data_IF_409719368346
#
_entry.id   IF_409719368346
#
_cell.length_a   1.000
_cell.length_b   1.000
_cell.length_c   1.000
_cell.angle_alpha   90.00
_cell.angle_beta   90.00
_cell.angle_gamma   90.00
#
_symmetry.space_group_name_H-M   'P 1'
#
loop_
_entity.id
_entity.type
_entity.pdbx_description
1 polymer ?
#
# COMPACT_ATOMS: atom_id res chain seq x y z
N UNK A 1 -25.55 -34.33 -4.91
CA UNK A 1 -26.12 -32.98 -4.83
C UNK A 1 -25.52 -32.15 -3.80
N UNK A 2 -24.42 -31.32 -4.24
CA UNK A 2 -23.24 -30.59 -3.11
C UNK A 2 -24.38 -29.20 -2.76
N UNK A 3 -24.20 -29.11 -1.28
CA UNK A 3 -24.65 -28.29 -0.82
C UNK A 3 -24.67 -26.94 -1.06
N UNK A 4 -25.58 -25.89 -1.27
CA UNK A 4 -25.59 -24.92 -1.79
C UNK A 4 -24.83 -24.06 -1.21
N UNK A 5 -23.70 -23.32 -1.67
CA UNK A 5 -22.64 -22.24 -1.41
C UNK A 5 -23.38 -21.04 -0.47
N UNK A 6 -22.69 -21.03 0.43
CA UNK A 6 -23.40 -19.63 1.51
C UNK A 6 -23.36 -18.26 0.53
N UNK A 7 -23.85 -17.35 0.78
CA UNK A 7 -23.81 -15.91 -0.04
C UNK A 7 -22.87 -14.90 1.34
N UNK A 8 -22.05 -14.32 -0.14
CA UNK A 8 -21.22 -13.19 0.39
C UNK A 8 -21.37 -12.30 -0.57
N UNK A 9 -21.92 -11.15 0.04
CA UNK A 9 -21.75 -9.21 -0.48
C UNK A 9 -20.44 -9.00 -0.25
N UNK A 10 -19.62 -8.75 -1.16
CA UNK A 10 -18.65 -7.99 -1.38
C UNK A 10 -18.92 -6.17 -1.56
N UNK A 11 -18.20 -5.82 -1.03
CA UNK A 11 -18.38 -4.09 -1.29
C UNK A 11 -17.41 -3.01 -1.00
N UNK A 12 -16.91 -2.78 -2.15
CA UNK A 12 -15.56 -2.07 -2.55
C UNK A 12 -15.53 -1.18 -3.97
N UNK A 13 -14.63 -0.89 -4.51
CA UNK A 13 -14.82 -0.04 -5.32
C UNK A 13 -14.16 -1.57 -6.03
N UNK A 14 -14.74 -1.41 -7.44
CA UNK A 14 -14.45 -2.51 -8.13
C UNK A 14 -14.32 -1.99 -9.74
N UNK A 15 -14.86 -0.91 -10.18
CA UNK A 15 -14.65 -0.87 -11.69
C UNK A 15 -13.81 0.30 -12.16
N UNK A 16 -13.20 1.01 -11.15
CA UNK A 16 -12.86 1.80 -10.93
C UNK A 16 -10.72 1.00 -10.83
N UNK A 17 -10.33 2.24 -11.64
CA UNK A 17 -8.29 2.50 -12.19
C UNK A 17 -7.98 2.61 -10.47
N UNK A 18 -7.68 2.21 -9.64
CA UNK A 18 -7.09 1.68 -8.47
C UNK A 18 -6.66 0.29 -7.64
N UNK A 19 -6.01 0.78 -6.57
CA UNK A 19 -5.35 -0.45 -6.37
C UNK A 19 -6.25 -1.37 -5.34
N UNK A 20 -7.36 -1.04 -4.98
CA UNK A 20 -8.59 -1.74 -4.16
C UNK A 20 -8.89 -2.66 -5.18
N UNK A 21 -9.49 -2.09 -5.69
CA UNK A 21 -10.13 -2.55 -7.08
C UNK A 21 -8.67 -3.47 -7.61
N UNK A 22 -7.91 -3.28 -7.81
CA UNK A 22 -6.95 -4.23 -8.32
C UNK A 22 -6.42 -5.38 -6.97
N UNK A 23 -6.43 -5.24 -6.31
CA UNK A 23 -6.82 -6.04 -4.63
C UNK A 23 -7.58 -7.06 -4.80
N UNK A 24 -9.10 -6.31 -5.03
CA UNK A 24 -10.28 -6.90 -4.44
C UNK A 24 -11.02 -8.04 -5.88
N UNK A 25 -10.62 -7.90 -6.92
CA UNK A 25 -10.91 -8.33 -8.01
C UNK A 25 -10.13 -10.26 -7.79
N UNK A 26 -9.21 -10.21 -7.58
CA UNK A 26 -8.46 -11.83 -7.12
C UNK A 26 -9.15 -12.11 -6.05
N UNK A 27 -9.17 -11.74 -5.28
CA UNK A 27 -9.78 -11.82 -3.92
C UNK A 27 -11.53 -12.63 -4.32
N UNK A 28 -12.42 -11.90 -5.01
CA UNK A 28 -13.58 -12.25 -5.21
C UNK A 28 -13.28 -13.41 -6.16
N UNK A 29 -12.74 -13.35 -7.19
CA UNK A 29 -12.56 -14.39 -8.23
C UNK A 29 -12.24 -15.88 -7.30
N UNK A 30 -11.20 -16.12 -6.22
CA UNK A 30 -11.14 -17.30 -5.24
C UNK A 30 -12.15 -17.60 -4.54
N UNK A 31 -12.25 -16.17 -3.83
CA UNK A 31 -14.08 -16.42 -2.91
C UNK A 31 -15.06 -16.92 -3.50
N UNK A 32 -15.23 -16.89 -4.75
CA UNK A 32 -16.13 -17.39 -5.67
C UNK A 32 -16.38 -19.07 -5.51
N UNK A 33 -15.25 -19.27 -5.29
CA UNK A 33 -14.72 -21.02 -5.18
C UNK A 33 -15.86 -21.57 -4.06
N UNK A 34 -16.07 -20.57 -2.98
CA UNK A 34 -16.48 -21.21 -1.51
C UNK A 34 -17.85 -20.34 -1.22
N UNK A 35 -18.37 -19.27 -1.81
CA UNK A 35 -19.63 -18.67 -1.93
C UNK A 35 -20.03 -18.34 -3.02
N UNK A 36 -21.77 -18.33 -3.13
CA UNK A 36 -21.95 -17.35 -4.27
C UNK A 36 -22.46 -15.76 -4.14
N UNK A 37 -20.98 -15.32 -4.73
CA UNK A 37 -20.66 -14.06 -4.24
C UNK A 37 -21.15 -12.88 -5.01
N UNK A 38 -21.86 -11.73 -4.80
CA UNK A 38 -22.39 -10.57 -5.09
C UNK A 38 -21.23 -9.37 -4.90
N UNK A 39 -21.01 -8.71 -5.72
CA UNK A 39 -20.59 -7.31 -5.55
C UNK A 39 -21.38 -6.32 -5.56
N UNK A 40 -20.99 -5.28 -4.92
CA UNK A 40 -21.50 -4.11 -4.76
C UNK A 40 -20.16 -3.09 -4.51
N UNK A 41 -20.24 -2.27 -6.02
CA UNK A 41 -19.76 -0.86 -6.53
C UNK A 41 -19.94 -0.22 -5.47
N UNK A 42 -18.61 0.61 -5.36
CA UNK A 42 -18.46 2.10 -4.70
C UNK A 42 -18.22 2.81 -5.54
N UNK A 43 -19.12 3.21 -6.49
CA UNK A 43 -18.87 4.26 -7.63
C UNK A 43 -18.31 5.46 -6.98
N UNK A 44 -16.90 5.33 -7.00
CA UNK A 44 -15.93 6.92 -6.55
C UNK A 44 -16.30 8.00 -7.26
N UNK A 45 -17.00 8.54 -8.25
CA UNK A 45 -17.80 9.48 -9.02
C UNK A 45 -18.92 10.05 -8.18
N UNK A 46 -19.65 9.45 -7.73
CA UNK A 46 -20.90 9.05 -7.14
C UNK A 46 -20.38 9.55 -5.26
N UNK A 47 -19.57 8.56 -4.89
CA UNK A 47 -18.81 8.54 -3.36
C UNK A 47 -18.05 9.71 -2.85
N UNK A 48 -17.14 10.18 -4.29
CA UNK A 48 -16.38 11.10 -3.86
C UNK A 48 -16.55 12.69 -4.54
N UNK A 49 -17.99 12.42 -4.53
CA UNK A 49 -18.17 14.02 -5.43
C UNK A 49 -18.59 14.91 -4.42
N UNK A 50 -18.03 16.53 -4.48
CA UNK A 50 -18.79 17.58 -4.02
C UNK A 50 -19.87 18.10 -4.15
N UNK A 51 -20.34 17.54 -5.23
CA UNK A 51 -21.94 17.68 -5.24
C UNK A 51 -22.87 17.68 -4.21
N UNK A 52 -24.02 18.44 -3.33
CA UNK A 52 -24.76 17.89 -2.39
C UNK A 52 -25.52 16.97 -2.71
N UNK A 53 -26.04 17.25 -4.11
CA UNK A 53 -27.10 16.76 -5.21
C UNK A 53 -26.41 14.55 -5.36
N UNK A 54 -24.91 15.03 -5.98
CA UNK A 54 -24.46 13.39 -5.77
C UNK A 54 -23.79 12.71 -4.93
N UNK A 55 -23.71 13.62 -3.64
CA UNK A 55 -23.92 13.06 -2.54
C UNK A 55 -25.08 12.54 -2.07
N UNK A 56 -26.13 12.91 -2.71
CA UNK A 56 -27.70 12.26 -2.09
C UNK A 56 -27.77 10.92 -2.84
N UNK A 57 -27.03 11.09 -4.14
CA UNK A 57 -27.62 9.53 -5.16
C UNK A 57 -26.76 8.68 -4.50
N UNK A 58 -25.71 9.58 -4.39
CA UNK A 58 -24.73 8.20 -3.54
C UNK A 58 -25.21 7.54 -2.07
N UNK A 59 -25.53 8.17 -1.30
CA UNK A 59 -26.42 7.68 -0.30
C UNK A 59 -27.94 7.13 -0.38
N UNK A 60 -28.59 7.15 -1.81
CA UNK A 60 -29.50 6.54 -2.02
C UNK A 60 -29.63 4.80 -2.58
N UNK A 61 -28.29 4.75 -3.72
CA UNK A 61 -28.17 3.62 -3.80
C UNK A 61 -27.10 2.57 -2.36
N UNK A 62 -26.48 3.35 -1.63
CA UNK A 62 -25.93 2.79 -0.39
C UNK A 62 -26.86 2.28 0.39
N UNK A 63 -27.95 3.32 0.71
CA UNK A 63 -29.39 2.45 1.34
C UNK A 63 -30.15 1.73 0.45
N UNK A 64 -29.62 0.90 -0.81
CA UNK A 64 -30.61 0.28 -1.38
C UNK A 64 -30.01 -0.92 -1.40
N UNK A 65 -28.61 -1.48 -1.31
CA UNK A 65 -27.87 -2.25 -0.91
C UNK A 65 -27.95 -2.55 0.20
N UNK A 66 -27.42 -1.88 1.19
CA UNK A 66 -28.09 -1.97 2.69
C UNK A 66 -29.21 -2.58 3.13
N UNK A 67 -30.33 -2.41 2.52
CA UNK A 67 -31.58 -2.86 2.62
C UNK A 67 -31.26 -4.87 2.17
N UNK A 68 -30.34 -4.72 1.68
CA UNK A 68 -30.37 -6.42 1.10
C UNK A 68 -29.33 -7.36 1.71
N UNK A 69 -28.24 -6.19 2.67
CA UNK A 69 -27.28 -7.31 3.57
C UNK A 69 -26.92 -7.68 4.36
N UNK A 70 -28.56 -7.80 5.06
CA UNK A 70 -29.15 -8.64 6.01
C UNK A 70 -29.44 -10.17 5.46
N UNK A 71 -29.87 -10.58 4.30
CA UNK A 71 -30.23 -11.80 3.71
C UNK A 71 -28.61 -12.35 3.23
N UNK A 72 -27.46 -11.96 3.35
CA UNK A 72 -26.16 -12.42 2.78
C UNK A 72 -26.11 -13.14 4.26
N UNK A 73 -25.18 -14.54 4.18
CA UNK A 73 -24.64 -15.28 5.25
C UNK A 73 -23.47 -14.23 5.35
N UNK A 74 -22.65 -13.86 4.79
CA UNK A 74 -21.33 -12.75 4.94
C UNK A 74 -21.61 -11.88 3.97
N UNK A 75 -21.16 -10.76 4.85
CA UNK A 75 -20.72 -9.85 4.09
C UNK A 75 -19.05 -9.16 4.15
N UNK A 76 -18.48 -8.69 3.04
CA UNK A 76 -17.08 -8.22 2.89
C UNK A 76 -17.17 -7.13 2.80
N UNK A 77 -16.28 -6.22 3.92
CA UNK A 77 -16.45 -4.49 3.21
C UNK A 77 -14.34 -4.23 3.10
N UNK A 78 -14.15 -3.93 1.65
CA UNK A 78 -13.01 -3.13 1.43
C UNK A 78 -12.98 -1.90 1.61
N UNK A 79 -12.30 -1.63 3.38
CA UNK A 79 -12.19 -0.01 3.69
C UNK A 79 -11.15 0.51 3.63
N UNK A 80 -11.07 1.26 2.48
CA UNK A 80 -10.52 2.15 2.31
C UNK A 80 -10.87 3.88 2.45
N UNK A 81 -10.53 4.18 3.78
CA UNK A 81 -11.26 5.58 3.94
C UNK A 81 -12.02 6.57 3.42
N UNK A 82 -11.33 7.05 2.02
CA UNK A 82 -11.69 7.16 1.22
C UNK A 82 -12.62 7.19 0.06
N UNK A 83 -12.92 5.56 0.41
CA UNK A 83 -13.70 5.18 -0.79
C UNK A 83 -15.28 5.33 -0.02
N UNK A 84 -15.23 5.76 1.23
CA UNK A 84 -17.07 6.01 1.54
C UNK A 84 -17.38 7.46 1.38
N UNK A 85 -16.20 8.58 0.73
CA UNK A 85 -16.47 9.77 1.13
C UNK A 85 -14.82 10.62 1.10
N UNK A 86 -15.32 11.56 1.09
CA UNK A 86 -14.50 13.03 1.49
C UNK A 86 -14.19 13.53 2.74
N UNK A 87 -15.55 13.28 3.80
CA UNK A 87 -15.35 13.87 5.50
C UNK A 87 -15.12 12.52 6.16
N UNK A 88 -14.82 13.06 7.55
CA UNK A 88 -14.91 11.89 8.43
C UNK A 88 -16.18 11.72 8.87
N UNK A 89 -17.17 12.37 8.75
CA UNK A 89 -18.46 12.11 9.63
C UNK A 89 -19.49 11.51 8.36
N UNK A 90 -19.23 11.79 6.81
CA UNK A 90 -19.80 10.94 5.82
C UNK A 90 -19.27 9.99 6.01
N UNK A 91 -18.06 9.61 6.29
CA UNK A 91 -17.32 8.23 5.88
C UNK A 91 -17.96 7.19 7.25
N UNK A 92 -18.18 8.08 8.30
CA UNK A 92 -18.70 7.05 9.61
C UNK A 92 -20.45 7.13 9.86
N UNK A 93 -20.62 7.64 8.88
CA UNK A 93 -22.14 7.71 8.58
C UNK A 93 -22.44 6.23 7.86
N UNK A 94 -22.14 6.41 6.88
CA UNK A 94 -22.20 5.47 5.59
C UNK A 94 -21.77 4.17 6.18
N UNK A 95 -20.26 3.98 7.40
CA UNK A 95 -20.02 2.92 7.78
C UNK A 95 -20.84 2.76 8.66
N UNK A 96 -21.24 2.94 9.46
CA UNK A 96 -22.34 2.85 10.58
C UNK A 96 -23.63 2.15 10.15
N UNK A 97 -24.37 2.73 8.54
CA UNK A 97 -25.39 2.05 7.61
C UNK A 97 -24.90 0.59 7.19
N UNK A 98 -23.41 0.59 7.01
CA UNK A 98 -23.32 -1.16 6.68
C UNK A 98 -23.39 -1.86 7.20
N UNK A 99 -22.58 -1.68 8.22
CA UNK A 99 -22.18 -2.20 9.81
C UNK A 99 -23.36 -2.77 10.33
N UNK A 100 -24.53 -1.84 10.34
CA UNK A 100 -25.38 -1.86 10.92
C UNK A 100 -26.78 -3.08 10.77
N UNK A 101 -26.62 -2.88 8.91
CA UNK A 101 -27.92 -3.70 8.06
C UNK A 101 -26.99 -5.38 7.83
N UNK A 102 -26.05 -5.39 8.75
CA UNK A 102 -25.01 -6.90 8.54
C UNK A 102 -25.36 -8.15 10.05
N UNK A 103 -25.59 -8.74 10.03
CA UNK A 103 -25.17 -10.41 11.12
C UNK A 103 -23.71 -10.13 11.20
N UNK A 104 -23.21 -10.52 10.01
CA UNK A 104 -22.03 -10.86 9.87
C UNK A 104 -21.37 -10.27 9.00
N UNK A 105 -19.91 -9.19 9.63
CA UNK A 105 -19.01 -8.44 8.09
C UNK A 105 -18.02 -8.63 8.58
N UNK A 106 -16.99 -8.91 7.50
CA UNK A 106 -15.68 -8.83 7.50
C UNK A 106 -14.89 -7.69 7.01
N UNK A 107 -14.42 -6.44 7.41
CA UNK A 107 -13.86 -5.52 7.75
C UNK A 107 -12.76 -5.87 6.97
N UNK A 108 -11.75 -5.57 6.02
CA UNK A 108 -10.73 -5.66 5.38
C UNK A 108 -10.22 -4.13 5.54
N UNK A 109 -9.06 -3.74 6.23
CA UNK A 109 -8.77 -2.05 6.20
C UNK A 109 -7.55 -2.07 5.32
N UNK A 110 -7.34 -1.37 4.56
CA UNK A 110 -6.50 -1.28 4.34
C UNK A 110 -5.44 -0.39 4.54
N UNK A 111 -5.88 0.90 5.18
CA UNK A 111 -5.10 1.79 6.18
C UNK A 111 -5.54 2.15 7.48
N UNK A 112 -5.01 1.93 8.75
CA UNK A 112 -5.05 1.90 9.54
C UNK A 112 -4.69 3.40 10.32
N UNK A 113 -5.74 4.24 10.79
CA UNK A 113 -5.49 5.52 11.79
C UNK A 113 -5.20 5.06 13.45
N UNK A 114 -4.76 6.26 13.65
CA UNK A 114 -4.21 6.27 14.97
C UNK A 114 -4.49 7.71 15.69
N UNK A 115 -4.94 7.84 16.77
CA UNK A 115 -5.23 8.72 17.59
C UNK A 115 -3.94 9.27 17.54
N UNK A 116 -4.34 10.97 17.52
CA UNK A 116 -3.42 12.02 17.72
C UNK A 116 -3.68 12.33 19.39
N UNK A 117 -2.75 12.20 20.19
CA UNK A 117 -2.50 12.52 21.41
C UNK A 117 -3.31 14.00 22.23
N UNK A 118 -4.11 13.90 22.98
CA UNK A 118 -4.56 15.67 23.63
C UNK A 118 -5.16 16.50 22.54
N UNK A 119 -5.29 16.66 21.15
CA UNK A 119 -5.81 17.19 20.64
C UNK A 119 -6.18 18.59 20.92
N UNK A 120 -6.55 19.09 22.21
CA UNK A 120 -7.71 19.89 23.38
C UNK A 120 -5.97 20.29 23.91
N UNK A 121 -5.42 20.31 24.30
CA UNK A 121 -3.77 20.56 25.39
C UNK A 121 -2.94 21.22 24.30
N UNK A 122 -2.97 19.79 23.05
CA UNK A 122 -1.76 20.61 21.65
C UNK A 122 -2.45 22.30 21.42
N UNK A 123 -3.76 22.22 21.10
CA UNK A 123 -4.41 23.60 20.53
C UNK A 123 -4.40 24.56 21.42
N UNK A 124 -4.47 24.09 23.16
CA UNK A 124 -4.57 25.09 24.06
C UNK A 124 -2.43 26.08 24.36
N UNK A 125 -1.79 24.86 23.79
CA UNK A 125 -0.50 24.83 23.62
C UNK A 125 -0.21 26.43 22.76
N UNK A 126 -0.87 25.79 21.52
CA UNK A 126 -0.67 26.82 20.29
C UNK A 126 -1.04 28.22 20.65
N UNK A 127 -2.15 28.26 20.82
CA UNK A 127 -2.83 29.27 21.40
C UNK A 127 -2.05 30.55 22.46
N UNK A 128 -1.47 30.08 23.28
CA UNK A 128 -0.51 30.61 24.22
C UNK A 128 0.85 30.73 23.12
N UNK A 129 1.28 30.53 22.45
CA UNK A 129 2.14 30.71 21.54
C UNK A 129 1.79 31.78 20.49
N UNK A 130 0.98 32.35 20.35
CA UNK A 130 -0.09 32.88 19.64
C UNK A 130 -0.29 32.26 18.06
N UNK A 131 -0.56 31.41 18.06
CA UNK A 131 -0.64 30.49 16.55
C UNK A 131 -2.15 30.22 16.29
N UNK A 132 -3.21 30.60 16.72
CA UNK A 132 -4.09 30.52 16.82
C UNK A 132 -4.96 29.76 15.16
N UNK A 133 -4.48 30.36 14.30
CA UNK A 133 -5.26 29.99 12.70
C UNK A 133 -4.31 28.30 12.79
N UNK A 134 -3.04 27.89 12.72
CA UNK A 134 -2.26 27.07 13.05
C UNK A 134 -2.70 26.31 14.03
N UNK A 135 -2.81 26.99 14.88
CA UNK A 135 -3.33 25.73 16.12
C UNK A 135 -4.87 25.08 15.88
N UNK A 136 -5.85 26.06 15.07
CA UNK A 136 -7.29 25.78 15.16
C UNK A 136 -7.35 24.29 13.81
N UNK A 137 -6.45 24.81 12.77
CA UNK A 137 -6.55 24.01 11.60
C UNK A 137 -5.63 22.44 12.00
N UNK A 138 -4.95 22.70 13.24
CA UNK A 138 -4.42 21.40 13.15
C UNK A 138 -5.28 20.24 14.57
N UNK A 139 -5.77 21.17 15.55
CA UNK A 139 -7.36 20.63 16.07
C UNK A 139 -8.09 19.94 15.45
N UNK A 140 -8.48 20.74 14.15
CA UNK A 140 -10.06 20.37 13.63
C UNK A 140 -9.09 18.68 12.74
N UNK A 141 -8.27 18.71 12.12
CA UNK A 141 -7.63 17.63 11.12
C UNK A 141 -7.41 16.51 12.49
N UNK A 142 -6.69 16.65 13.62
CA UNK A 142 -6.25 15.81 14.99
C UNK A 142 -8.32 15.17 15.46
N UNK A 143 -9.35 16.04 15.86
CA UNK A 143 -10.17 15.60 16.17
C UNK A 143 -10.65 14.55 14.86
N UNK A 144 -11.16 14.84 13.34
CA UNK A 144 -11.10 14.65 12.39
C UNK A 144 -10.21 12.54 12.14
N UNK A 145 -9.45 12.85 12.50
CA UNK A 145 -8.66 11.90 12.26
C UNK A 145 -8.95 10.63 13.39
N UNK A 146 -9.13 11.13 14.63
CA UNK A 146 -9.35 10.11 16.12
C UNK A 146 -11.28 9.99 16.01
N UNK A 147 -11.72 10.57 14.93
CA UNK A 147 -12.91 9.88 14.68
C UNK A 147 -13.12 8.61 13.82
N UNK A 148 -11.73 8.79 12.71
CA UNK A 148 -11.50 7.19 12.04
C UNK A 148 -10.53 6.33 12.40
N UNK A 149 -10.21 7.26 13.90
CA UNK A 149 -9.41 5.84 14.76
C UNK A 149 -10.51 5.64 15.88
N UNK A 150 -10.08 6.06 16.97
CA UNK A 150 -10.62 5.57 18.40
C UNK A 150 -12.42 5.42 18.09
N UNK A 151 -13.06 6.46 17.39
CA UNK A 151 -14.20 6.69 16.79
C UNK A 151 -15.16 5.57 16.15
N UNK A 152 -14.30 5.24 15.17
CA UNK A 152 -14.40 3.99 14.33
C UNK A 152 -14.10 2.75 15.03
N UNK A 153 -13.04 2.67 15.43
CA UNK A 153 -12.63 1.09 16.56
C UNK A 153 -13.91 1.41 17.36
N UNK A 154 -13.85 2.17 18.37
CA UNK A 154 -14.92 1.68 19.52
C UNK A 154 -16.13 1.41 19.10
N UNK A 155 -16.79 2.12 17.94
CA UNK A 155 -17.88 1.82 17.28
C UNK A 155 -18.05 -0.04 17.25
N UNK A 156 -16.66 -0.32 16.23
CA UNK A 156 -16.87 -2.04 15.80
C UNK A 156 -16.53 -2.39 16.99
N UNK A 157 -16.15 -2.34 18.66
CA UNK A 157 -16.36 -2.97 19.57
C UNK A 157 -16.97 -2.92 20.52
N UNK A 158 -18.14 -2.09 19.81
CA UNK A 158 -19.74 -1.87 20.29
C UNK A 158 -20.32 -3.23 19.46
N UNK A 159 -20.06 -3.03 18.71
CA UNK A 159 -21.12 -3.98 17.44
C UNK A 159 -20.64 -5.09 17.45
N UNK A 160 -19.65 -5.67 17.88
CA UNK A 160 -18.88 -7.29 18.32
C UNK A 160 -19.74 -7.85 19.28
N UNK A 161 -20.86 -6.69 20.22
CA UNK A 161 -21.50 -7.30 21.30
C UNK A 161 -22.93 -7.70 20.84
N UNK A 162 -23.50 -7.49 19.47
CA UNK A 162 -24.51 -7.47 18.92
C UNK A 162 -24.48 -8.49 17.70
N UNK A 163 -23.33 -8.38 17.00
CA UNK A 163 -23.17 -8.59 15.45
C UNK A 163 -21.83 -9.68 15.22
N UNK A 164 -21.43 -10.51 14.82
CA UNK A 164 -20.49 -10.63 14.40
C UNK A 164 -19.54 -9.91 13.50
N UNK A 165 -18.52 -9.38 14.06
CA UNK A 165 -17.66 -7.91 13.85
C UNK A 165 -16.43 -8.84 13.19
N UNK A 166 -15.54 -9.34 12.30
CA UNK A 166 -14.46 -9.43 12.19
C UNK A 166 -13.67 -8.22 11.46
N UNK A 167 -12.12 -8.29 11.86
CA UNK A 167 -11.08 -7.23 10.73
C UNK A 167 -10.23 -8.00 10.38
N UNK A 168 -9.67 -7.81 9.52
CA UNK A 168 -8.65 -8.49 8.39
C UNK A 168 -7.73 -6.96 8.20
N UNK A 169 -6.42 -7.06 8.63
CA UNK A 169 -5.18 -6.07 8.61
C UNK A 169 -4.03 -6.27 7.41
N UNK A 170 -3.21 -5.77 6.91
CA UNK A 170 -2.40 -6.36 5.87
C UNK A 170 -0.71 -6.29 6.61
N UNK A 171 -0.67 -6.18 8.37
CA UNK A 171 0.45 -6.14 9.02
C UNK A 171 -0.33 -6.33 10.88
N UNK A 172 0.91 -7.38 11.16
CA UNK A 172 0.69 -7.85 12.39
C UNK A 172 0.77 -6.44 13.15
N UNK A 173 1.72 -5.16 13.11
CA UNK A 173 1.58 -3.84 14.02
C UNK A 173 0.07 -3.79 13.89
N UNK A 174 -0.74 -3.57 13.04
CA UNK A 174 -1.85 -3.12 12.99
C UNK A 174 -2.79 -4.02 13.69
N UNK A 175 -2.65 -5.40 13.34
CA UNK A 175 -3.14 -6.33 14.29
C UNK A 175 -3.43 -6.29 15.81
N UNK A 176 -1.70 -6.34 16.21
CA UNK A 176 -1.49 -5.80 17.76
C UNK A 176 -2.21 -4.24 18.68
N UNK A 177 -2.05 -3.76 17.18
CA UNK A 177 -2.54 -2.15 17.77
C UNK A 177 -4.34 -2.22 17.74
N UNK A 178 -4.49 -2.73 17.02
CA UNK A 178 -6.54 -3.35 17.14
C UNK A 178 -6.83 -4.02 18.10
N UNK A 179 -6.15 -5.09 18.73
CA UNK A 179 -6.26 -5.97 19.72
C UNK A 179 -6.23 -4.89 20.56
N UNK A 180 -4.92 -3.98 21.11
CA UNK A 180 -4.53 -4.11 22.15
C UNK A 180 -5.04 -2.82 22.78
N UNK A 181 -4.53 -2.07 22.05
CA UNK A 181 -5.06 -0.68 22.07
C UNK A 181 -6.99 0.09 21.93
N UNK A 182 -6.98 -1.15 20.82
CA UNK A 182 -8.94 -0.55 20.68
C UNK A 182 -9.22 -1.64 21.53
N UNK A 183 -9.20 -2.70 21.59
CA UNK A 183 -9.80 -4.04 22.50
C UNK A 183 -10.93 -4.45 21.43
N UNK A 184 -10.71 -4.53 20.03
CA UNK A 184 -11.47 -5.59 18.95
C UNK A 184 -11.14 -6.78 19.00
N UNK A 185 -11.62 -7.70 19.12
CA UNK A 185 -11.64 -9.46 18.68
C UNK A 185 -11.70 -9.33 17.48
N UNK A 186 -11.61 -10.84 16.98
CA UNK A 186 -11.66 -11.25 15.42
C UNK A 186 -10.75 -10.74 14.65
N UNK A 187 -9.62 -9.97 14.84
CA UNK A 187 -8.82 -9.42 14.32
C UNK A 187 -7.59 -10.37 13.47
N UNK A 188 -7.49 -10.20 12.07
CA UNK A 188 -7.06 -11.33 11.38
C UNK A 188 -5.76 -10.60 10.72
N UNK A 189 -4.60 -10.88 10.45
CA UNK A 189 -3.99 -10.02 9.85
C UNK A 189 -2.99 -10.69 8.29
N UNK A 190 -2.91 -10.55 7.33
CA UNK A 190 -1.84 -11.34 6.46
C UNK A 190 -1.94 -9.53 5.53
N UNK A 191 -0.16 -10.19 4.76
CA UNK A 191 0.39 -9.20 4.14
C UNK A 191 -0.66 -9.05 3.03
N UNK A 192 -0.39 -7.46 2.08
CA UNK A 192 -1.00 -7.68 0.66
C UNK A 192 -0.28 -8.92 -0.12
N UNK A 193 -1.58 -9.96 -0.72
CA UNK A 193 -1.17 -10.85 -1.81
C UNK A 193 -2.26 -10.37 -3.27
N UNK A 194 -1.63 -10.72 -4.00
CA UNK A 194 -1.55 -9.99 -5.57
C UNK A 194 -1.58 -11.12 -6.39
N UNK A 195 -0.78 -12.34 -6.32
CA UNK A 195 -0.20 -13.32 -7.28
C UNK A 195 -0.31 -14.99 -6.54
N UNK A 196 -0.59 -15.44 -7.16
CA UNK A 196 -0.97 -16.83 -7.12
C UNK A 196 0.11 -17.30 -7.49
N UNK A 197 0.85 -18.59 -6.97
CA UNK A 197 2.32 -19.39 -7.46
C UNK A 197 2.11 -19.09 -9.08
N UNK A 198 1.17 -19.61 -9.62
CA UNK A 198 0.77 -20.01 -11.06
C UNK A 198 1.06 -18.46 -11.83
N UNK A 199 -0.50 -17.20 -11.23
CA UNK A 199 0.17 -16.50 -11.90
C UNK A 199 1.36 -15.87 -11.76
N UNK A 200 2.06 -16.10 -10.75
CA UNK A 200 3.55 -15.17 -10.51
C UNK A 200 4.68 -15.84 -12.18
N UNK A 201 4.19 -17.25 -12.14
CA UNK A 201 5.42 -17.74 -13.47
C UNK A 201 4.85 -17.47 -14.55
N UNK A 202 3.76 -17.31 -14.58
CA UNK A 202 3.24 -16.91 -16.03
C UNK A 202 3.57 -15.39 -16.56
N UNK A 203 3.55 -14.30 -15.60
CA UNK A 203 3.89 -13.26 -15.64
C UNK A 203 5.23 -12.98 -15.76
N UNK A 204 6.06 -13.92 -15.34
CA UNK A 204 7.57 -13.98 -15.20
C UNK A 204 7.92 -14.95 -16.38
N UNK A 205 7.29 -15.61 -17.23
CA UNK A 205 7.64 -16.14 -18.82
C UNK A 205 7.46 -15.48 -19.70
N UNK A 206 5.78 -14.18 -19.21
CA UNK A 206 5.48 -13.45 -20.13
C UNK A 206 6.43 -11.95 -20.46
N UNK A 207 7.51 -11.98 -19.35
CA UNK A 207 8.42 -10.88 -18.75
C UNK A 207 9.24 -10.44 -20.38
N UNK A 208 8.96 -9.61 -21.11
CA UNK A 208 9.61 -9.27 -22.37
C UNK A 208 10.13 -7.39 -22.00
N UNK A 209 11.03 -6.64 -22.45
CA UNK A 209 11.26 -5.81 -22.71
C UNK A 209 10.48 -5.16 -24.11
N UNK A 210 10.18 -6.30 -24.75
CA UNK A 210 9.89 -5.94 -26.45
C UNK A 210 8.46 -5.70 -26.35
N UNK A 211 7.67 -5.81 -25.08
CA UNK A 211 6.18 -5.28 -25.17
C UNK A 211 6.18 -3.52 -24.98
N UNK A 212 7.21 -3.43 -24.81
CA UNK A 212 7.35 -2.07 -24.24
C UNK A 212 8.00 -0.64 -25.00
N UNK A 213 7.75 -0.21 -26.08
CA UNK A 213 8.70 0.19 -26.86
C UNK A 213 9.71 0.85 -26.82
N UNK A 214 8.98 1.93 -25.63
CA UNK A 214 10.10 2.43 -25.08
C UNK A 214 11.80 1.89 -24.30
N UNK A 215 11.02 0.66 -23.69
CA UNK A 215 11.89 -0.27 -23.17
C UNK A 215 13.08 -1.28 -24.25
N UNK A 216 12.56 -1.38 -25.26
CA UNK A 216 12.72 -2.40 -26.40
C UNK A 216 13.54 -1.64 -27.10
N UNK A 217 13.64 -0.06 -27.41
CA UNK A 217 14.66 0.66 -28.01
C UNK A 217 15.74 1.14 -27.06
N UNK A 218 16.35 0.65 -26.01
CA UNK A 218 17.54 0.53 -24.84
C UNK A 218 18.50 0.17 -25.88
N UNK A 219 19.67 0.37 -25.59
CA UNK A 219 21.08 -0.04 -25.93
C UNK A 219 21.12 -1.63 -24.95
N UNK A 220 22.36 -2.27 -25.82
CA UNK A 220 22.36 -3.74 -25.15
C UNK A 220 22.94 -3.28 -23.75
N UNK A 221 22.76 -3.83 -22.51
CA UNK A 221 23.84 -3.53 -21.42
C UNK A 221 22.59 -2.68 -20.47
N UNK A 222 21.69 -2.04 -21.03
CA UNK A 222 20.83 -1.17 -20.12
C UNK A 222 20.12 -1.94 -18.98
N UNK A 223 20.47 -1.04 -18.04
CA UNK A 223 19.98 -1.60 -16.52
C UNK A 223 18.56 -0.73 -16.15
N UNK A 224 17.46 -1.27 -16.15
CA UNK A 224 15.92 -0.49 -16.33
C UNK A 224 15.37 -0.58 -14.68
N UNK A 225 15.76 0.78 -14.02
CA UNK A 225 15.16 0.82 -12.61
C UNK A 225 13.67 1.58 -13.09
N UNK A 226 12.70 0.90 -12.33
CA UNK A 226 11.22 0.55 -12.23
C UNK A 226 10.59 1.66 -11.21
N UNK A 227 10.12 2.49 -11.71
CA UNK A 227 9.18 3.17 -10.16
C UNK A 227 7.29 2.63 -10.85
N UNK A 228 6.63 2.48 -10.12
CA UNK A 228 5.54 2.35 -9.85
C UNK A 228 4.50 2.89 -9.21
N UNK A 229 3.14 3.22 -10.04
CA UNK A 229 2.18 4.47 -8.91
C UNK A 229 2.35 5.76 -9.69
N UNK A 230 0.67 6.34 -9.42
CA UNK A 230 0.39 7.68 -9.55
C UNK A 230 1.28 8.66 -9.35
N UNK A 231 1.18 9.27 -10.32
CA UNK A 231 2.10 11.04 -9.96
C UNK A 231 1.60 11.91 -9.35
N UNK A 232 2.27 11.07 -8.07
CA UNK A 232 1.95 11.72 -6.06
C UNK A 232 2.84 12.16 -5.74
N UNK A 233 3.10 13.11 -4.94
CA UNK A 233 4.28 13.37 -4.22
C UNK A 233 4.67 12.63 -3.43
N UNK A 234 3.80 12.19 -2.41
CA UNK A 234 4.85 10.61 -1.78
C UNK A 234 4.86 9.48 -2.22
N UNK A 235 5.03 9.00 -3.86
CA UNK A 235 5.81 8.10 -4.30
C UNK A 235 7.33 8.80 -4.61
N UNK A 236 7.73 9.62 -4.42
CA UNK A 236 8.91 10.43 -4.53
C UNK A 236 9.77 9.87 -5.22
N UNK A 237 8.88 10.25 -6.59
CA UNK A 237 9.80 10.07 -7.95
C UNK A 237 11.22 10.95 -8.17
N UNK A 238 10.50 12.51 -7.74
CA UNK A 238 11.74 13.52 -7.63
C UNK A 238 13.25 12.71 -7.23
N UNK A 239 13.22 11.88 -6.11
CA UNK A 239 14.39 11.22 -5.31
C UNK A 239 15.06 10.27 -6.48
N UNK A 240 13.91 9.47 -6.70
CA UNK A 240 14.69 8.95 -7.96
C UNK A 240 15.10 9.54 -9.01
N UNK A 241 14.65 10.53 -9.82
CA UNK A 241 15.36 11.51 -10.64
C UNK A 241 16.50 12.15 -10.09
N UNK A 242 16.64 12.04 -8.62
CA UNK A 242 17.89 12.88 -8.46
C UNK A 242 19.09 12.29 -8.56
N UNK A 243 18.49 10.86 -7.69
CA UNK A 243 19.44 9.57 -8.06
C UNK A 243 19.76 8.99 -9.36
N UNK A 244 19.45 9.13 -10.61
CA UNK A 244 19.34 9.17 -11.76
C UNK A 244 20.82 10.55 -12.36
N UNK A 245 20.99 11.17 -11.57
CA UNK A 245 22.02 12.28 -11.93
C UNK A 245 23.28 12.02 -11.45
N UNK A 246 23.29 10.83 -10.97
CA UNK A 246 24.97 10.04 -10.21
C UNK A 246 25.21 8.88 -10.68
N UNK A 247 24.27 8.28 -11.21
CA UNK A 247 24.95 7.25 -11.75
C UNK A 247 24.91 7.00 -13.08
N UNK A 248 25.89 6.08 -13.84
CA UNK A 248 26.15 5.90 -14.85
C UNK A 248 25.71 5.94 -16.06
N UNK A 249 25.73 6.30 -17.82
CA UNK A 249 24.68 6.10 -18.60
C UNK A 249 23.72 5.20 -18.52
N UNK A 250 24.39 3.67 -18.64
CA UNK A 250 23.93 2.21 -19.22
C UNK A 250 22.60 2.53 -18.03
N UNK A 251 21.97 3.29 -16.71
CA UNK A 251 20.92 3.34 -15.95
C UNK A 251 20.03 3.88 -16.64
N UNK A 252 18.89 3.22 -17.08
CA UNK A 252 17.57 3.97 -17.26
C UNK A 252 16.25 3.89 -16.41
N UNK A 253 15.66 4.86 -16.30
CA UNK A 253 14.39 4.91 -14.96
C UNK A 253 13.26 5.02 -16.20
N UNK A 254 12.13 3.94 -15.66
CA UNK A 254 10.76 3.73 -16.34
C UNK A 254 10.25 4.00 -15.26
N UNK A 255 9.07 4.83 -15.55
CA UNK A 255 8.15 5.71 -14.04
C UNK A 255 6.69 4.96 -15.13
N UNK A 256 6.31 4.01 -14.81
CA UNK A 256 4.92 3.72 -15.05
C UNK A 256 4.11 3.86 -13.71
N UNK A 257 3.34 5.38 -14.27
CA UNK A 257 1.73 5.72 -13.89
C UNK A 257 1.49 6.88 -14.37
N UNK A 258 0.45 7.23 -14.02
CA UNK A 258 -0.61 8.43 -14.84
C UNK A 258 -0.63 9.47 -13.54
N UNK A 259 -0.95 10.88 -14.04
CA UNK A 259 -1.21 11.65 -12.86
C UNK A 259 -2.36 11.32 -11.68
N UNK A 260 -2.48 11.75 -11.04
CA UNK A 260 -3.45 11.07 -9.90
C UNK A 260 -4.98 11.51 -9.88
N UNK A 261 -6.00 10.49 -10.56
CA UNK A 261 -7.26 11.21 -10.51
C UNK A 261 -7.82 12.04 -9.94
N UNK A 262 -7.09 12.43 -8.62
CA UNK A 262 -7.88 13.40 -7.87
C UNK A 262 -6.75 15.19 -8.38
N UNK A 263 -6.02 14.55 -8.74
CA UNK A 263 -5.19 15.69 -9.36
C UNK A 263 -5.35 16.50 -10.49
N UNK A 264 -6.45 15.73 -11.41
CA UNK A 264 -7.12 16.10 -12.33
C UNK A 264 -8.26 17.46 -12.32
N UNK A 265 -7.86 18.47 -12.62
CA UNK A 265 -8.78 19.80 -12.32
C UNK A 265 -9.19 20.53 -13.34
N UNK A 266 -10.02 20.88 -13.05
CA UNK A 266 -11.25 21.81 -14.78
C UNK A 266 -10.43 22.50 -15.29
N UNK A 267 -9.17 23.39 -14.98
CA UNK A 267 -8.34 24.30 -14.90
C UNK A 267 -6.85 23.77 -15.63
N UNK A 268 -6.38 24.00 -16.83
CA UNK A 268 -5.31 23.91 -17.63
C UNK A 268 -4.19 23.79 -17.15
N UNK A 269 -4.21 23.55 -15.65
CA UNK A 269 -2.33 23.55 -14.90
C UNK A 269 -2.12 22.36 -14.74
N UNK A 270 -1.21 21.96 -15.15
CA UNK A 270 -0.13 21.27 -15.16
C UNK A 270 0.03 20.96 -13.62
N UNK A 271 0.06 19.85 -12.82
CA UNK A 271 -0.06 19.65 -11.70
C UNK A 271 1.60 19.91 -11.03
N UNK A 272 1.55 20.52 -10.17
CA UNK A 272 3.02 21.34 -9.69
C UNK A 272 4.25 19.89 -9.64
N UNK A 273 3.41 19.06 -9.20
CA UNK A 273 4.81 18.04 -8.75
C UNK A 273 5.68 17.27 -10.62
N UNK A 274 4.03 17.16 -11.18
CA UNK A 274 4.24 16.88 -12.35
C UNK A 274 5.51 17.86 -13.37
N UNK A 275 5.37 19.22 -13.10
CA UNK A 275 5.82 20.35 -13.44
C UNK A 275 7.33 20.47 -12.92
N UNK A 276 7.57 19.57 -11.11
CA UNK A 276 9.08 19.56 -10.48
C UNK A 276 9.37 18.57 -11.48
N UNK A 277 9.19 17.38 -11.71
CA UNK A 277 9.48 16.04 -12.21
C UNK A 277 10.04 16.47 -13.61
N UNK A 278 9.59 17.24 -14.77
CA UNK A 278 9.69 17.71 -15.74
C UNK A 278 11.11 18.51 -15.82
N UNK A 279 11.01 19.09 -14.68
CA UNK A 279 12.24 20.06 -14.56
C UNK A 279 12.92 19.51 -13.92
N UNK A 280 13.26 18.36 -13.33
CA UNK A 280 14.37 17.86 -13.22
C UNK A 280 14.83 17.14 -13.79
N UNK A 281 14.15 16.48 -15.38
CA UNK A 281 14.65 15.51 -16.29
C UNK A 281 15.46 16.67 -17.26
N UNK A 282 14.21 17.50 -17.14
CA UNK A 282 15.32 18.69 -18.89
C UNK A 282 16.08 19.49 -18.00
N UNK A 283 16.17 20.52 -16.49
CA UNK A 283 16.55 21.71 -16.59
C UNK A 283 18.07 21.40 -15.91
N UNK A 284 18.73 20.46 -15.72
CA UNK A 284 20.17 20.22 -15.20
C UNK A 284 19.82 21.09 -13.52
N UNK A 285 18.90 21.03 -13.12
CA UNK A 285 19.13 22.59 -11.86
C UNK A 285 19.92 21.72 -10.76
N UNK A 286 20.78 22.28 -10.18
CA UNK A 286 21.13 22.41 -8.74
C UNK A 286 20.51 20.84 -8.32
N UNK A 287 21.56 19.83 -7.68
CA UNK A 287 20.97 18.71 -6.72
C UNK A 287 20.39 19.25 -5.24
N UNK A 288 20.78 20.19 -5.25
CA UNK A 288 20.80 21.19 -3.97
C UNK A 288 19.30 21.93 -4.18
N UNK A 289 18.73 21.90 -5.06
CA UNK A 289 17.46 22.76 -5.30
C UNK A 289 16.28 22.08 -4.06
N UNK A 290 16.77 22.04 -2.93
CA UNK A 290 15.71 21.65 -1.81
C UNK A 290 13.95 22.53 -1.42
N UNK A 291 13.28 22.22 -1.99
CA UNK A 291 11.93 23.15 -1.98
C UNK A 291 11.77 23.46 -0.75
N UNK A 292 11.96 25.04 -0.73
CA UNK A 292 11.85 26.05 1.01
C UNK A 292 10.59 25.86 1.67
N UNK A 293 9.57 24.63 1.07
CA UNK A 293 8.31 24.42 1.16
C UNK A 293 8.30 22.99 1.54
N UNK A 294 8.28 22.52 2.42
CA UNK A 294 7.48 21.14 2.83
C UNK A 294 9.21 20.45 4.05
N UNK A 295 8.63 19.96 5.01
CA UNK A 295 9.35 19.47 5.90
C UNK A 295 9.66 17.87 5.57
N UNK A 296 10.35 17.45 4.41
CA UNK A 296 11.38 16.83 4.06
C UNK A 296 13.07 17.40 4.55
N UNK A 297 13.59 16.46 5.28
CA UNK A 297 14.42 16.65 6.28
C UNK A 297 15.26 15.67 5.43
N UNK A 298 16.30 15.88 4.34
CA UNK A 298 17.05 15.42 3.97
C UNK A 298 18.51 15.06 5.16
N UNK A 299 18.78 13.84 5.32
CA UNK A 299 19.72 13.85 6.26
C UNK A 299 20.68 13.21 5.52
N UNK A 300 21.65 14.51 5.13
CA UNK A 300 23.20 13.84 4.53
C UNK A 300 24.10 13.36 5.40
N UNK A 301 24.49 11.86 5.46
CA UNK A 301 25.51 12.20 6.15
C UNK A 301 26.87 12.53 5.80
N UNK A 302 28.22 12.85 6.21
CA UNK A 302 29.52 13.60 6.50
C UNK A 302 29.68 12.80 4.51
N UNK A 303 29.66 11.80 4.59
CA UNK A 303 30.35 10.85 3.27
C UNK A 303 29.24 11.25 2.23
N UNK A 304 28.57 11.42 2.25
CA UNK A 304 26.83 11.86 1.28
C UNK A 304 27.95 13.18 0.53
N UNK A 305 27.53 14.25 1.56
CA UNK A 305 28.38 15.60 1.00
C UNK A 305 29.73 15.65 0.40
N UNK A 306 30.49 14.55 0.84
CA UNK A 306 32.10 14.37 0.05
C UNK A 306 31.67 14.09 -1.35
N UNK A 307 30.74 12.94 -1.27
CA UNK A 307 30.55 12.16 -2.72
C UNK A 307 29.64 13.43 -3.82
N UNK A 308 28.62 14.78 -3.17
CA UNK A 308 28.54 15.31 -3.61
C UNK A 308 29.44 16.19 -4.22
N UNK A 309 30.34 16.47 -3.49
CA UNK A 309 31.51 17.66 -4.12
C UNK A 309 32.40 17.28 -4.86
N UNK A 310 32.75 15.57 -5.29
CA UNK A 310 33.72 15.26 -5.72
C UNK A 310 32.67 15.18 -7.34
N UNK A 311 31.50 14.93 -7.54
CA UNK A 311 30.56 14.57 -9.03
C UNK A 311 29.92 15.72 -9.66
N UNK A 312 30.95 15.59 -10.64
CA UNK A 312 30.72 16.36 -11.68
C UNK A 312 29.24 16.68 -11.93
N UNK A 313 28.81 17.51 -11.97
CA UNK A 313 27.29 17.96 -13.42
C UNK A 313 26.89 17.38 -13.93
N UNK A 314 26.39 15.93 -14.02
CA UNK A 314 25.53 15.38 -15.45
C UNK A 314 24.42 16.37 -15.60
N UNK A 315 24.26 16.57 -16.88
CA UNK A 315 23.40 17.08 -17.05
C UNK A 315 22.12 16.57 -17.12
N UNK A 316 21.15 17.38 -18.50
CA UNK A 316 19.78 16.43 -19.39
C UNK A 316 19.64 15.24 -18.97
N UNK A 317 19.27 14.29 -18.00
CA UNK A 317 18.86 12.97 -18.22
C UNK A 317 17.73 12.87 -19.20
N UNK A 318 17.15 13.72 -19.73
CA UNK A 318 15.77 13.46 -20.50
C UNK A 318 15.79 12.21 -21.27
N UNK A 319 16.92 11.64 -21.38
CA UNK A 319 17.31 10.38 -22.84
C UNK A 319 17.17 9.35 -21.52
N UNK A 320 17.94 9.14 -20.91
CA UNK A 320 17.68 8.21 -19.50
C UNK A 320 16.23 8.19 -18.91
N UNK A 321 15.12 8.96 -19.26
CA UNK A 321 14.27 8.55 -17.98
C UNK A 321 13.15 8.18 -19.35
N UNK A 322 11.82 7.61 -18.95
CA UNK A 322 11.38 7.10 -19.81
C UNK A 322 9.68 7.21 -19.05
N UNK A 323 8.83 8.16 -18.87
CA UNK A 323 7.49 8.11 -19.02
C UNK A 323 6.59 7.17 -19.58
N UNK A 324 5.96 5.98 -18.92
CA UNK A 324 5.35 4.85 -19.70
C UNK A 324 4.28 5.26 -19.61
N UNK A 325 3.40 6.18 -18.75
CA UNK A 325 1.96 5.99 -18.63
C UNK A 325 1.31 5.09 -17.58
N UNK A 326 0.27 4.92 -17.63
CA UNK A 326 -1.07 4.21 -17.50
C UNK A 326 -0.71 2.84 -17.74
N UNK A 327 -0.68 1.44 -17.17
CA UNK A 327 -0.64 0.64 -17.36
C UNK A 327 -2.45 -0.12 -17.37
N UNK A 328 -2.63 -1.21 -18.24
CA UNK A 328 -3.74 -1.85 -17.67
C UNK A 328 -3.33 -2.61 -16.62
N UNK A 329 -4.30 -3.34 -15.68
CA UNK A 329 -3.86 -4.32 -14.93
C UNK A 329 -3.08 -5.80 -14.82
N UNK A 330 -3.24 -5.91 -16.63
CA UNK A 330 -2.90 -7.16 -16.64
C UNK A 330 -0.96 -6.53 -17.03
N UNK A 331 -1.13 -5.82 -17.93
CA UNK A 331 0.43 -4.69 -17.97
C UNK A 331 1.49 -4.69 -16.81
N UNK A 332 0.95 -4.56 -15.89
CA UNK A 332 1.07 -3.86 -14.80
C UNK A 332 1.90 -4.72 -13.90
N UNK A 333 1.86 -6.01 -13.58
CA UNK A 333 3.13 -7.15 -13.40
C UNK A 333 4.39 -7.64 -14.27
N UNK A 334 3.76 -7.31 -15.75
CA UNK A 334 4.94 -7.98 -16.64
C UNK A 334 5.56 -6.94 -17.20
N UNK A 335 5.21 -5.53 -16.57
CA UNK A 335 6.12 -4.44 -16.80
C UNK A 335 7.43 -4.18 -15.68
N UNK A 336 6.62 -4.93 -15.02
CA UNK A 336 7.27 -4.66 -13.20
C UNK A 336 8.22 -6.03 -13.38
N UNK A 337 8.06 -7.14 -13.98
CA UNK A 337 8.85 -8.37 -14.43
C UNK A 337 10.06 -8.08 -15.35
N UNK A 338 9.91 -7.17 -16.29
CA UNK A 338 10.72 -6.58 -17.79
C UNK A 338 11.67 -5.76 -16.95
N UNK A 339 11.64 -4.85 -15.74
CA UNK A 339 12.45 -3.95 -15.05
C UNK A 339 13.60 -5.33 -14.65
N UNK A 340 14.87 -4.19 -14.42
CA UNK A 340 15.51 -5.00 -13.53
C UNK A 340 15.87 -4.86 -12.33
N UNK A 341 15.20 -3.54 -11.45
CA UNK A 341 15.48 -3.38 -10.18
C UNK A 341 13.94 -2.16 -9.88
N UNK A 342 13.23 -2.51 -8.85
CA UNK A 342 11.74 -1.85 -8.76
C UNK A 342 12.10 -0.95 -7.62
N UNK A 343 12.55 0.53 -8.10
CA UNK A 343 12.65 1.65 -6.75
C UNK A 343 11.71 1.93 -6.37
N UNK A 344 11.18 2.47 -5.09
CA UNK A 344 9.85 2.79 -4.31
C UNK A 344 10.50 4.14 -3.22
N UNK A 345 10.91 4.62 -3.80
CA UNK A 345 11.49 6.01 -3.03
C UNK A 345 10.37 6.53 -2.32
N UNK A 346 9.46 6.13 -1.67
CA UNK A 346 8.49 7.03 -1.19
C UNK A 346 8.41 7.22 0.38
N UNK A 347 7.94 8.60 0.24
CA UNK A 347 7.66 9.53 1.54
C UNK A 347 6.78 8.68 2.47
N UNK A 348 6.87 9.51 4.04
CA UNK A 348 6.59 8.51 5.02
C UNK A 348 4.80 9.08 4.71
N UNK A 349 3.75 8.55 4.78
CA UNK A 349 2.59 9.56 5.17
C UNK A 349 1.48 8.60 5.43
N UNK A 350 1.88 7.28 6.34
CA UNK A 350 1.42 6.62 7.07
C UNK A 350 0.60 5.50 6.34
N UNK A 351 0.98 5.30 5.08
CA UNK A 351 0.40 4.03 4.73
C UNK A 351 0.93 2.74 5.58
N UNK A 352 -0.12 1.40 5.60
CA UNK A 352 -0.35 0.31 6.22
C UNK A 352 0.34 -0.41 5.25
N UNK A 353 -0.25 -0.85 3.81
CA UNK A 353 0.86 -1.69 3.10
C UNK A 353 1.13 -0.75 1.43
N UNK A 354 1.41 -1.35 0.38
CA UNK A 354 1.85 -1.27 -0.33
C UNK A 354 1.66 -1.95 -1.38
N UNK A 355 0.70 -1.90 -3.13
CA UNK A 355 0.93 -2.63 -3.90
C UNK A 355 1.81 -2.55 -4.57
N UNK A 356 2.93 -1.93 -5.18
CA UNK A 356 3.69 -2.24 -5.98
C UNK A 356 4.80 -3.13 -5.29
N UNK A 357 4.93 -2.86 -3.82
CA UNK A 357 5.74 -3.19 -2.94
C UNK A 357 5.68 -4.92 -3.61
N UNK A 358 4.38 -5.25 -2.77
CA UNK A 358 3.56 -6.69 -3.05
C UNK A 358 4.36 -7.32 -3.85
N UNK A 359 3.54 -6.57 -5.49
CA UNK A 359 3.88 -7.22 -6.37
C UNK A 359 5.38 -7.63 -6.88
N UNK A 360 6.01 -6.51 -6.43
CA UNK A 360 8.07 -6.62 -6.47
C UNK A 360 8.37 -7.96 -5.88
N UNK A 361 7.81 -8.34 -4.53
CA UNK A 361 8.04 -9.04 -3.82
C UNK A 361 7.85 -10.47 -4.25
N UNK A 362 6.64 -10.87 -4.89
CA UNK A 362 6.44 -11.98 -5.18
C UNK A 362 6.49 -11.82 -6.75
N UNK A 363 6.95 -11.06 -7.29
CA UNK A 363 7.53 -11.70 -8.71
C UNK A 363 9.01 -11.66 -8.15
N UNK A 364 9.41 -12.00 -6.84
CA UNK A 364 11.06 -12.06 -6.70
C UNK A 364 11.89 -11.08 -7.25
N UNK A 365 11.16 -9.65 -7.37
CA UNK A 365 12.41 -8.61 -8.06
C UNK A 365 13.28 -8.35 -6.95
N UNK A 366 14.51 -7.71 -7.47
CA UNK A 366 15.29 -6.81 -6.90
C UNK A 366 14.95 -5.68 -6.69
N UNK A 367 14.94 -5.40 -5.20
CA UNK A 367 13.99 -4.09 -4.65
C UNK A 367 14.86 -2.84 -3.83
N UNK A 368 14.80 -1.74 -4.35
CA UNK A 368 15.57 -0.86 -3.52
C UNK A 368 14.09 0.12 -3.08
N UNK A 369 14.04 0.29 -1.51
CA UNK A 369 13.03 0.90 -0.95
C UNK A 369 13.24 2.48 0.17
N UNK A 370 12.45 3.45 -0.04
CA UNK A 370 12.74 3.92 0.62
C UNK A 370 12.72 3.96 2.94
N UNK A 371 13.02 4.22 3.63
CA UNK A 371 12.95 3.69 5.02
C UNK A 371 11.75 3.95 5.37
N UNK A 372 10.92 3.61 5.09
CA UNK A 372 8.99 4.55 5.59
C UNK A 372 8.84 3.20 6.88
N UNK A 373 8.23 3.29 7.51
CA UNK A 373 7.37 2.72 8.22
C UNK A 373 6.70 1.28 7.66
N UNK A 374 5.74 1.30 7.01
CA UNK A 374 5.73 0.83 5.93
C UNK A 374 6.66 -0.12 5.35
N UNK A 375 7.55 -0.16 4.56
CA UNK A 375 8.71 -0.99 4.17
C UNK A 375 9.37 -1.91 4.60
N UNK A 376 9.55 -0.76 6.55
CA UNK A 376 10.21 -2.02 7.66
C UNK A 376 8.97 -2.81 8.14
N UNK A 377 7.84 -2.11 8.05
CA UNK A 377 6.78 -3.80 8.42
C UNK A 377 6.88 -4.57 7.79
N UNK A 378 6.98 -4.25 6.60
CA UNK A 378 7.23 -5.45 5.67
C UNK A 378 8.30 -6.11 5.50
N UNK A 379 9.42 -6.22 5.96
CA UNK A 379 10.80 -6.44 6.02
C UNK A 379 10.64 -7.70 7.43
N UNK A 380 9.49 -7.82 8.05
CA UNK A 380 9.24 -8.51 9.31
C UNK A 380 8.42 -9.61 8.49
N UNK A 381 7.78 -9.49 7.77
CA UNK A 381 7.72 -10.74 6.47
C UNK A 381 8.06 -11.07 5.44
N UNK A 382 8.87 -10.45 5.26
CA UNK A 382 9.96 -10.58 3.83
C UNK A 382 11.52 -10.41 4.34
N UNK A 383 12.02 -11.00 5.48
CA UNK A 383 13.29 -10.36 5.92
C UNK A 383 15.06 -10.82 5.00
N UNK A 384 15.70 -9.69 4.34
CA UNK A 384 16.20 -9.80 3.75
C UNK A 384 15.77 -9.60 2.01
N UNK A 385 14.36 -9.48 1.74
CA UNK A 385 13.88 -9.52 0.27
C UNK A 385 14.33 -8.15 -0.62
N UNK A 386 14.61 -7.10 0.13
CA UNK A 386 15.08 -5.81 -0.29
C UNK A 386 16.22 -4.99 0.61
N UNK A 387 16.58 -4.32 0.10
CA UNK A 387 17.14 -3.22 0.21
C UNK A 387 16.52 -1.71 0.94
N UNK A 388 17.21 -0.99 1.57
CA UNK A 388 16.02 0.31 2.30
C UNK A 388 17.63 1.47 1.87
N UNK A 389 17.08 2.50 1.72
CA UNK A 389 17.73 4.02 2.15
C UNK A 389 16.93 4.80 3.00
N UNK A 390 17.56 6.25 3.70
CA UNK A 390 17.08 6.92 3.99
C UNK A 390 15.98 7.69 2.75
N UNK A 391 14.88 8.01 3.72
CA UNK A 391 13.73 8.82 2.81
C UNK A 391 14.19 10.17 2.46
N UNK A 392 14.08 10.23 0.97
CA UNK A 392 14.61 11.15 0.18
C UNK A 392 16.04 11.47 0.16
N UNK A 393 16.95 10.63 0.65
CA UNK A 393 18.25 10.55 0.36
C UNK A 393 18.77 9.82 -0.81
N UNK A 394 18.89 10.50 -2.28
CA UNK A 394 19.07 10.06 -3.38
C UNK A 394 20.52 9.55 -3.69
N UNK A 395 21.18 10.38 -2.67
CA UNK A 395 22.84 9.26 -2.99
C UNK A 395 23.22 8.44 -2.40
N UNK A 396 22.42 7.98 -1.06
CA UNK A 396 22.04 6.42 -0.51
C UNK A 396 21.33 5.53 -1.91
N UNK A 397 20.32 6.32 -2.25
CA UNK A 397 20.11 5.53 -3.11
C UNK A 397 20.66 5.28 -4.46
N UNK A 398 21.48 6.03 -5.14
CA UNK A 398 22.45 5.96 -6.39
C UNK A 398 23.28 4.92 -5.55
N UNK A 399 23.78 5.15 -4.71
CA UNK A 399 24.98 4.12 -4.01
C UNK A 399 24.67 2.59 -4.15
N UNK A 400 23.32 2.84 -3.57
CA UNK A 400 22.80 1.26 -3.35
C UNK A 400 22.40 0.60 -4.79
N UNK A 401 21.52 1.39 -5.77
CA UNK A 401 21.91 0.41 -7.19
C UNK A 401 22.92 0.54 -7.64
N UNK A 402 23.95 1.41 -7.51
CA UNK A 402 25.12 1.12 -8.29
C UNK A 402 25.87 -0.51 -7.36
N UNK A 403 26.04 -0.54 -6.06
CA UNK A 403 26.42 -1.68 -5.60
C UNK A 403 25.42 -2.65 -6.10
N UNK A 404 24.15 -3.05 -5.70
CA UNK A 404 23.35 -3.82 -6.33
C UNK A 404 23.66 -4.64 -7.93
N UNK A 405 23.81 -3.59 -8.23
CA UNK A 405 23.78 -3.74 -9.81
C UNK A 405 25.49 -4.35 -10.29
N UNK A 406 26.25 -4.65 -9.25
CA UNK A 406 28.05 -4.56 -9.41
C UNK A 406 27.94 -6.10 -8.90
N UNK A 407 27.40 -6.49 -7.77
CA UNK A 407 27.39 -7.94 -7.25
C UNK A 407 26.46 -8.84 -7.34
N UNK A 408 25.15 -8.51 -8.24
CA UNK A 408 24.08 -9.22 -8.43
C UNK A 408 23.59 -9.58 -10.20
N UNK A 409 22.92 -10.56 -10.05
CA UNK A 409 22.61 -10.62 -11.98
C UNK A 409 21.21 -10.31 -11.69
N UNK A 410 20.83 -9.30 -11.83
CA UNK A 410 19.74 -8.59 -11.82
C UNK A 410 18.61 -9.09 -12.84
N UNK A 411 18.97 -9.88 -13.89
CA UNK A 411 17.85 -10.60 -14.96
C UNK A 411 17.42 -11.84 -14.24
N UNK A 412 17.98 -11.98 -13.48
CA UNK A 412 17.04 -13.65 -12.98
C UNK A 412 16.45 -13.44 -11.10
N UNK A 413 15.18 -13.44 -10.86
CA UNK A 413 14.53 -13.16 -9.51
C UNK A 413 15.65 -13.79 -8.43
N UNK A 414 15.62 -12.61 -7.52
CA UNK A 414 16.47 -12.84 -6.78
C UNK A 414 16.30 -13.43 -5.62
N UNK A 415 14.47 -14.02 -5.32
CA UNK A 415 14.18 -14.62 -4.15
C UNK A 415 12.95 -15.55 -4.86
N UNK A 416 12.77 -16.84 -4.35
CA UNK A 416 11.44 -17.53 -4.54
C UNK A 416 10.36 -16.93 -4.15
N UNK A 417 9.15 -17.17 -4.84
CA UNK A 417 8.08 -16.97 -4.27
C UNK A 417 7.49 -17.34 -2.90
N UNK A 418 6.83 -16.41 -1.99
CA UNK A 418 6.52 -16.62 -1.25
C UNK A 418 5.17 -17.08 -0.66
N UNK A 419 5.09 -18.53 -1.20
CA UNK A 419 3.84 -19.19 -0.65
C UNK A 419 3.20 -19.14 0.35
N UNK A 420 4.10 -18.71 1.38
CA UNK A 420 3.43 -18.29 2.99
C UNK A 420 2.10 -17.41 2.88
N UNK A 421 3.10 -16.23 2.01
CA UNK A 421 1.66 -15.05 1.94
C UNK A 421 1.18 -14.78 0.54
N UNK A 422 1.04 -15.97 -0.07
CA UNK A 422 0.13 -15.97 -1.67
C UNK A 422 -0.93 -15.53 -1.71
N UNK A 423 -2.18 -15.71 -2.77
CA UNK A 423 -3.22 -15.41 -2.69
C UNK A 423 -3.74 -16.88 -2.31
N UNK A 424 -3.27 -18.24 -2.22
CA UNK A 424 -4.28 -18.94 -1.48
C UNK A 424 -4.02 -18.59 -0.28
N UNK A 425 -3.35 -17.91 0.56
CA UNK A 425 -2.77 -18.05 1.79
C UNK A 425 -3.64 -17.22 2.26
N UNK A 426 -3.92 -16.35 1.85
CA UNK A 426 -4.83 -15.13 1.75
C UNK A 426 -6.67 -15.30 1.93
N UNK A 427 -6.85 -16.64 0.91
CA UNK A 427 -8.24 -16.64 1.30
C UNK A 427 -8.36 -17.75 2.53
N UNK A 428 -7.81 -17.97 2.81
CA UNK A 428 -8.09 -18.97 4.10
C UNK A 428 -8.23 -18.21 5.02
N UNK A 429 -7.59 -16.92 5.42
CA UNK A 429 -7.42 -15.99 6.22
C UNK A 429 -8.75 -15.61 5.90
N UNK A 430 -9.48 -14.67 5.05
CA UNK A 430 -10.93 -14.68 4.49
C UNK A 430 -11.90 -15.82 4.78
N UNK A 431 -11.35 -16.93 4.48
CA UNK A 431 -12.43 -17.58 5.11
C UNK A 431 -12.54 -18.12 6.62
N UNK A 432 -11.73 -17.62 7.49
CA UNK A 432 -11.38 -17.82 9.01
C UNK A 432 -12.03 -16.75 9.06
N UNK A 433 -12.38 -15.39 8.62
CA UNK A 433 -12.82 -14.18 9.52
C UNK A 433 -14.29 -14.25 8.98
N UNK A 434 -14.83 -15.02 7.57
CA UNK A 434 -15.84 -14.84 7.17
C UNK A 434 -16.85 -16.09 7.80
N UNK A 435 -16.70 -17.30 7.53
CA UNK A 435 -16.73 -18.57 8.49
C UNK A 435 -16.34 -19.28 9.78
N UNK A 436 -16.16 -18.36 10.87
CA UNK A 436 -15.36 -19.22 11.75
C UNK A 436 -15.60 -21.01 12.08
N UNK A 437 -16.73 -21.11 12.10
CA UNK A 437 -17.08 -23.04 12.53
C UNK A 437 -16.40 -23.69 11.27
N UNK A 438 -15.71 -23.19 10.24
CA UNK A 438 -15.12 -24.14 9.17
C UNK A 438 -13.35 -24.22 9.47
N UNK A 439 -12.90 -22.95 10.26
CA UNK A 439 -12.23 -22.20 10.85
C UNK A 439 -11.54 -23.12 12.20
N UNK A 440 -12.27 -23.70 12.83
CA UNK A 440 -12.52 -24.45 13.88
C UNK A 440 -11.59 -25.93 13.80
N UNK A 441 -12.34 -26.70 12.61
CA UNK A 441 -12.18 -27.90 11.95
C UNK A 441 -10.51 -27.66 10.85
N UNK A 442 -9.78 -26.76 10.33
CA UNK A 442 -8.85 -26.90 10.36
C UNK A 442 -7.59 -26.64 11.42
N UNK A 443 -8.25 -25.59 11.75
CA UNK A 443 -7.40 -25.65 13.42
C UNK A 443 -6.86 -26.67 14.26
N UNK A 444 -8.22 -27.40 14.57
CA UNK A 444 -7.76 -29.01 15.15
C UNK A 444 -6.85 -29.64 14.60
N UNK A 445 -7.12 -29.73 12.76
CA UNK A 445 -6.69 -31.01 12.24
C UNK A 445 -4.68 -30.61 12.18
N UNK A 446 -5.00 -29.04 12.51
CA UNK A 446 -3.49 -28.64 12.11
C UNK A 446 -2.33 -28.56 13.33
N UNK A 447 -3.15 -28.24 14.13
CA UNK A 447 -2.48 -28.90 15.94
C UNK A 447 -2.64 -30.35 16.08
N UNK A 448 -2.88 -31.00 15.00
CA UNK A 448 -2.93 -32.75 15.58
C UNK A 448 -1.63 -32.71 14.30
N UNK A 449 -1.46 -32.22 13.72
CA UNK A 449 -0.07 -32.46 12.67
C UNK A 449 1.52 -31.89 12.85
N UNK A 450 1.17 -30.94 13.97
CA UNK A 450 2.35 -30.43 14.42
C UNK A 450 3.38 -31.45 15.64
N UNK A 451 4.46 -31.85 15.36
CA UNK A 451 5.12 -32.64 15.77
C UNK A 451 5.76 -31.89 16.71
N UNK A 452 6.07 -32.08 18.34
CA UNK A 452 5.98 -31.74 19.45
C UNK A 452 7.93 -30.98 19.33
N UNK A 453 8.16 -29.89 19.24
CA UNK A 453 9.15 -29.12 19.40
C UNK A 453 9.90 -29.08 20.55
N UNK A 454 10.93 -30.57 20.52
CA UNK A 454 11.95 -30.53 21.86
C UNK A 454 12.32 -29.29 22.05
N UNK A 455 12.35 -28.34 23.34
CA UNK A 455 13.65 -27.38 23.83
C UNK A 455 14.36 -27.64 23.71
N UNK A 456 15.10 -27.15 23.39
CA UNK A 456 16.80 -27.75 24.02
C UNK A 456 17.10 -27.39 25.44
N UNK A 457 17.15 -27.77 26.03
CA UNK A 457 17.43 -27.32 27.57
C UNK A 457 19.15 -26.69 27.20
N UNK A 458 18.85 -25.42 28.21
CA UNK A 458 19.90 -24.71 28.70
C UNK A 458 21.30 -25.72 28.95
N UNK A 459 22.10 -25.37 29.09
CA UNK A 459 23.33 -26.16 29.42
C UNK A 459 23.85 -24.80 30.59
N UNK A 460 24.11 -25.15 32.09
CA UNK A 460 24.04 -24.61 33.18
C UNK A 460 25.70 -24.26 32.83
N UNK A 461 26.36 -23.35 32.62
CA UNK A 461 27.95 -23.02 32.58
C UNK A 461 28.32 -22.79 34.10
N UNK A 462 28.53 -23.40 34.89
CA UNK A 462 29.69 -23.20 36.13
C UNK A 462 30.86 -22.53 36.04
N UNK A 463 30.66 -21.37 36.54
CA UNK A 463 32.35 -20.49 36.73
C UNK A 463 33.09 -21.10 37.79
N UNK A 464 34.32 -21.47 37.56
CA UNK A 464 34.87 -21.77 38.88
C UNK A 464 35.44 -20.51 39.43
N UNK A 465 35.90 -20.70 40.30
CA UNK A 465 36.85 -19.52 41.30
C UNK A 465 37.62 -18.76 41.23
#
# INVERSE_FOLDING_TARGET
MSAPKPTLAVISTFDDLCGIAGYTKPIVGLLAEHFDVTVFDLDQFLFKSKSRRVQRLADRELNAFCRTLGTFDAVNLQLEHGTLGNDPHTIMRRLRRIVTSCRNITITFHTIFVDTAAPGLTFARDCLKGKFRTGYVAYTKAKHDNLLASGLYGFLRRQQAWRRVSVIVHTRRDARLLKTLYGLKNVFDHPLASLSVADARQVLAAASRDRFPALAALPPGSIVLGCFGFLSRYKGFDTALQAMQLLPEHFHLAIFGATHPNSIVEQAVVDPYVKRLMGLVNAGKSLIDIPKRGRTSLVLKSEDLATLAEQPHRGNIARRVHFMGALSDADFPVAMAACDTVVLPYLEVGQSSSGPLNWAIMLGKHIIASRTKTFIQSLRYYPGRFRTFDIGNFIELAETVAVESAVTDLHVPRFPFPERYSTETNIETYLAALLPDAATRTASREAAAEPARQHPRAAATTVPG
#
